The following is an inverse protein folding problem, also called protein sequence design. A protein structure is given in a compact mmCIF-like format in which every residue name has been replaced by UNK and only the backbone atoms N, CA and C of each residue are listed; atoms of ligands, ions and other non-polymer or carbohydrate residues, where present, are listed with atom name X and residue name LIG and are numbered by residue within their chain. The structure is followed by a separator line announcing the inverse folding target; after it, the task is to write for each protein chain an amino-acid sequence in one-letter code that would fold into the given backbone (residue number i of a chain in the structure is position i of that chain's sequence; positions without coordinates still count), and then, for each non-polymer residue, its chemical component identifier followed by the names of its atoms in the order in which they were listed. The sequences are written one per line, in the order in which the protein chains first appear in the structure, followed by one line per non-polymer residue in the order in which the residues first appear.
data_IF_734758764604
#
_entry.id   IF_734758764604
#
_cell.length_a   1.000
_cell.length_b   1.000
_cell.length_c   1.000
_cell.angle_alpha   90.00
_cell.angle_beta   90.00
_cell.angle_gamma   90.00
#
_symmetry.space_group_name_H-M   'P 1'
#
loop_
_entity.id
_entity.type
_entity.pdbx_description
1 polymer ?
#
# COMPACT_ATOMS: atom_id res chain seq x y z
N UNK A 1 -2.69 -10.82 4.34
CA UNK A 1 -1.78 -9.83 3.66
C UNK A 1 -1.60 -9.80 2.58
N UNK A 2 -2.16 -10.90 1.14
CA UNK A 2 -1.94 -10.70 -0.22
C UNK A 2 -2.52 -9.60 -0.16
N UNK A 3 -3.49 -9.49 0.14
CA UNK A 3 -4.15 -8.20 -0.58
C UNK A 3 -4.02 -6.19 -0.10
N UNK A 4 -3.13 -6.53 0.79
CA UNK A 4 -2.37 -5.42 1.21
C UNK A 4 -1.29 -5.28 0.27
N UNK A 5 -0.74 -6.55 0.49
CA UNK A 5 0.52 -6.51 -0.50
C UNK A 5 0.04 -5.76 -1.80
N UNK A 6 -0.93 -5.91 -2.33
CA UNK A 6 -1.19 -6.08 -3.70
C UNK A 6 -1.53 -4.59 -3.90
N UNK A 7 -3.17 -4.24 -2.94
CA UNK A 7 -3.02 -2.76 -2.66
C UNK A 7 -1.62 -2.14 -3.11
N UNK A 8 -0.69 -1.81 -2.14
CA UNK A 8 0.58 -1.23 -1.91
C UNK A 8 1.16 -1.50 -3.89
N UNK A 9 1.36 -2.36 -4.42
CA UNK A 9 1.62 -2.81 -5.51
C UNK A 9 1.17 -2.04 -6.54
N UNK A 10 -0.42 -2.38 -6.82
CA UNK A 10 -1.71 -1.42 -7.19
C UNK A 10 -1.49 0.31 -7.22
N UNK A 11 -0.61 0.71 -5.59
CA UNK A 11 -0.82 2.26 -6.12
C UNK A 11 0.34 2.41 -6.59
N UNK A 12 1.89 1.79 -6.35
CA UNK A 12 3.21 2.20 -7.19
C UNK A 12 2.71 2.01 -8.21
N UNK A 13 2.14 1.42 -9.31
CA UNK A 13 1.89 1.20 -10.44
C UNK A 13 1.00 1.61 -11.04
N UNK A 14 0.19 2.21 -10.48
CA UNK A 14 -0.78 3.32 -11.36
C UNK A 14 -1.90 2.10 -11.55
N UNK A 15 -1.92 1.19 -11.41
CA UNK A 15 -3.22 0.14 -11.53
C UNK A 15 -4.13 0.03 -10.77
N UNK A 16 -5.75 0.62 -11.41
CA UNK A 16 -6.86 0.64 -10.14
C UNK A 16 -7.36 -0.36 -10.08
N UNK A 17 -7.57 -0.65 -9.02
CA UNK A 17 -7.70 -2.46 -7.90
C UNK A 17 -9.07 -2.28 -8.45
N UNK A 18 -9.42 -3.85 -8.98
CA UNK A 18 -10.95 -4.08 -8.75
C UNK A 18 -11.35 -4.93 -7.73
N UNK A 19 -12.58 -4.50 -6.74
CA UNK A 19 -12.84 -5.08 -5.15
C UNK A 19 -12.99 -6.60 -5.61
N UNK A 20 -12.58 -7.62 -4.77
CA UNK A 20 -12.86 -9.23 -4.56
C UNK A 20 -13.31 -9.20 -3.48
N UNK A 21 -14.24 -9.78 -3.21
CA UNK A 21 -14.72 -10.54 -2.22
C UNK A 21 -14.68 -10.00 -0.60
N UNK A 22 -15.49 -9.34 0.32
CA UNK A 22 -14.73 -8.80 1.35
C UNK A 22 -14.90 -9.75 2.71
N UNK A 23 -15.43 -10.93 1.86
CA UNK A 23 -15.15 -12.30 3.15
C UNK A 23 -14.44 -12.07 4.52
N UNK A 24 -13.23 -11.53 4.41
CA UNK A 24 -11.81 -11.45 4.95
C UNK A 24 -12.41 -10.44 5.82
N UNK A 25 -13.36 -9.70 5.96
CA UNK A 25 -13.36 -8.27 6.45
C UNK A 25 -13.79 -9.18 8.41
N UNK A 26 -14.43 -10.02 8.06
CA UNK A 26 -15.13 -10.45 9.14
C UNK A 26 -13.89 -11.11 9.99
N UNK A 27 -13.03 -11.43 9.71
CA UNK A 27 -11.60 -12.25 10.19
C UNK A 27 -10.91 -11.53 10.50
N UNK A 28 -10.69 -10.33 9.96
CA UNK A 28 -10.02 -8.97 10.36
C UNK A 28 -10.60 -8.94 11.54
N UNK A 29 -12.12 -8.62 12.03
CA UNK A 29 -12.65 -7.98 13.09
C UNK A 29 -12.30 -8.63 14.31
N UNK A 30 -12.82 -10.08 14.43
CA UNK A 30 -11.77 -10.93 15.57
C UNK A 30 -10.35 -10.40 15.86
N UNK A 31 -9.79 -11.10 15.05
CA UNK A 31 -8.34 -10.76 14.80
C UNK A 31 -8.17 -8.99 15.84
N UNK A 32 -8.67 -7.67 15.14
CA UNK A 32 -8.70 -6.59 15.97
C UNK A 32 -9.11 -5.93 17.33
N UNK A 33 -9.81 -7.22 17.51
CA UNK A 33 -10.49 -7.30 19.29
C UNK A 33 -9.36 -7.78 19.75
N UNK A 34 -8.98 -9.27 19.35
CA UNK A 34 -7.49 -9.78 19.97
C UNK A 34 -6.52 -9.02 20.34
N UNK A 35 -5.74 -8.16 19.14
CA UNK A 35 -4.56 -7.11 18.86
C UNK A 35 -5.39 -5.90 17.99
N UNK A 36 -5.28 -5.26 18.65
CA UNK A 36 -5.27 -3.77 17.78
C UNK A 36 -4.00 -3.54 17.14
N UNK A 37 -3.05 -4.19 17.30
CA UNK A 37 -2.08 -3.30 16.40
C UNK A 37 -1.90 -4.69 15.29
N UNK A 38 -2.40 -5.85 15.60
CA UNK A 38 -2.34 -6.29 13.77
C UNK A 38 -2.35 -5.57 12.40
N UNK A 39 -3.29 -5.09 12.53
CA UNK A 39 -3.51 -4.09 11.19
C UNK A 39 -2.01 -3.37 10.74
N UNK A 40 -1.31 -2.76 11.84
CA UNK A 40 0.04 -2.10 11.59
C UNK A 40 0.99 -3.10 11.19
N UNK A 41 1.05 -3.96 11.82
CA UNK A 41 2.17 -4.79 11.63
C UNK A 41 1.65 -5.57 10.42
N UNK A 42 0.71 -6.07 10.15
CA UNK A 42 0.00 -6.76 8.68
C UNK A 42 0.93 -5.44 7.27
N UNK A 43 0.44 -3.97 8.04
CA UNK A 43 0.69 -3.27 6.67
C UNK A 43 2.27 -3.58 6.64
N UNK A 44 3.18 -3.22 7.24
CA UNK A 44 4.57 -3.46 7.47
C UNK A 44 4.89 -4.22 7.00
N UNK A 45 4.69 -5.27 7.08
CA UNK A 45 5.01 -6.55 6.22
C UNK A 45 4.26 -6.40 4.79
N UNK A 46 3.41 -6.00 4.32
CA UNK A 46 3.19 -6.14 3.25
C UNK A 46 4.00 -4.64 2.56
N UNK A 47 4.46 -4.13 2.90
CA UNK A 47 5.14 -3.09 2.59
C UNK A 47 6.44 -3.22 2.48
N UNK A 48 7.22 -4.23 3.01
CA UNK A 48 8.43 -4.89 3.02
C UNK A 48 8.38 -6.10 1.74
N UNK A 49 7.10 -6.61 1.30
CA UNK A 49 6.99 -7.46 0.35
C UNK A 49 6.99 -6.54 -0.85
N UNK A 50 6.43 -5.18 -0.99
CA UNK A 50 5.63 -4.77 -1.62
C UNK A 50 7.28 -4.07 -2.30
N UNK A 51 7.93 -3.50 -1.49
CA UNK A 51 9.09 -3.03 -1.80
C UNK A 51 10.01 -3.57 -2.33
N UNK A 52 10.49 -5.24 -1.84
CA UNK A 52 11.03 -6.26 -2.38
C UNK A 52 10.66 -7.08 -4.06
N UNK A 53 9.23 -6.96 -4.24
CA UNK A 53 8.97 -7.32 -5.50
C UNK A 53 9.21 -5.47 -6.39
N UNK A 54 8.85 -4.45 -6.08
CA UNK A 54 8.58 -3.11 -7.00
C UNK A 54 10.14 -3.38 -7.14
N UNK A 55 11.33 -3.60 -6.53
CA UNK A 55 12.87 -3.34 -6.37
C UNK A 55 13.59 -4.69 -7.69
N UNK A 56 12.70 -5.30 -8.14
CA UNK A 56 12.79 -6.06 -9.56
C UNK A 56 12.13 -5.05 -10.78
N UNK A 57 12.08 -4.07 -10.56
CA UNK A 57 11.18 -3.22 -12.08
C UNK A 57 12.44 -3.20 -12.20
N UNK A 58 12.53 -3.06 -13.90
CA UNK A 58 13.73 -2.19 -15.03
C UNK A 58 13.66 -0.73 -13.98
N UNK A 59 14.98 -0.16 -13.89
CA UNK A 59 14.87 1.48 -13.77
C UNK A 59 13.58 1.97 -14.90
N UNK A 60 12.28 1.72 -14.78
CA UNK A 60 11.22 2.72 -15.61
C UNK A 60 12.30 4.34 -15.09
N UNK A 61 12.14 4.73 -16.73
CA UNK A 61 12.65 6.04 -16.91
C UNK A 61 10.91 6.64 -16.58
N UNK A 62 10.89 6.83 -15.22
CA UNK A 62 9.83 7.85 -14.19
C UNK A 62 10.27 9.45 -14.80
N UNK A 63 9.84 9.82 -15.71
CA UNK A 63 9.75 10.71 -16.38
C UNK A 63 9.61 11.42 -15.28
N UNK A 64 10.11 13.15 -15.63
CA UNK A 64 9.88 14.17 -14.19
C UNK A 64 8.33 14.93 -14.25
N UNK A 65 7.52 14.00 -13.88
CA UNK A 65 6.24 14.63 -13.46
C UNK A 65 5.69 13.73 -12.41
N UNK A 66 5.49 13.25 -11.51
CA UNK A 66 4.49 13.59 -10.07
C UNK A 66 4.80 13.71 -8.78
N UNK A 67 5.58 13.69 -8.58
CA UNK A 67 6.36 13.68 -7.12
C UNK A 67 6.27 15.20 -7.07
N UNK A 68 5.27 15.51 -6.05
CA UNK A 68 4.71 16.61 -5.03
C UNK A 68 4.79 17.95 -5.62
N UNK A 69 3.57 18.43 -6.28
CA UNK A 69 2.83 19.46 -5.74
C UNK A 69 1.67 19.89 -4.49
N UNK A 70 2.39 19.89 -3.55
CA UNK A 70 1.43 19.64 -2.22
C UNK A 70 2.63 20.23 -0.92
N UNK A 71 2.93 21.12 -0.76
CA UNK A 71 3.71 21.66 0.51
C UNK A 71 4.29 23.14 0.35
N UNK A 72 3.69 24.16 -0.54
CA UNK A 72 3.96 25.23 0.09
C UNK A 72 3.62 25.72 1.08
N UNK A 73 3.86 25.75 2.31
CA UNK A 73 4.29 26.55 3.16
C UNK A 73 5.36 27.68 2.85
N UNK A 74 4.55 28.96 2.27
CA UNK A 74 5.41 30.23 2.05
C UNK A 74 4.50 31.20 2.96
N UNK A 75 4.76 32.12 4.51
CA UNK A 75 5.07 32.80 4.45
C UNK A 75 4.57 33.89 4.02
N UNK A 76 3.12 34.88 4.34
CA UNK A 76 2.78 36.38 4.31
C UNK A 76 3.07 36.63 5.53
#
# INVERSE_FOLDING_TARGET
MAEINAAFCCASLGIVPTVRHADYIGAWLEVLREDNRAIVRAASQASKAADWLLGFLPDADLGPDDTMAGDERQAA
#
